data_IF_466683325519
#
_entry.id   IF_466683325519
#
_cell.length_a   1.000
_cell.length_b   1.000
_cell.length_c   1.000
_cell.angle_alpha   90.00
_cell.angle_beta   90.00
_cell.angle_gamma   90.00
#
_symmetry.space_group_name_H-M   'P 1'
#
loop_
_entity.id
_entity.type
_entity.pdbx_description
1 polymer ?
#
# COMPACT_ATOMS: atom_id res chain seq x y z
N UNK A 1 10.67 4.09 -30.30
CA UNK A 1 10.99 2.97 -29.07
C UNK A 1 10.04 3.83 -27.88
N UNK A 2 10.42 4.59 -28.07
CA UNK A 2 9.15 5.08 -26.30
C UNK A 2 7.50 5.25 -27.11
N UNK A 3 7.34 6.01 -28.04
CA UNK A 3 6.10 6.36 -29.01
C UNK A 3 5.59 5.17 -29.21
N UNK A 4 5.79 3.97 -29.63
CA UNK A 4 5.41 2.01 -30.09
C UNK A 4 5.78 1.92 -29.44
N UNK A 5 6.13 2.10 -27.88
CA UNK A 5 5.61 0.81 -27.21
C UNK A 5 4.39 1.59 -26.33
N UNK A 6 4.27 2.94 -26.22
CA UNK A 6 2.94 3.14 -25.81
C UNK A 6 1.69 3.12 -26.95
N UNK A 7 1.59 2.54 -28.25
CA UNK A 7 0.76 2.42 -29.25
C UNK A 7 0.94 0.97 -29.18
N UNK A 8 1.47 0.08 -28.67
CA UNK A 8 1.38 -1.51 -28.47
C UNK A 8 0.16 -1.49 -27.13
N UNK A 9 0.74 -0.87 -26.26
CA UNK A 9 0.09 -1.19 -24.77
C UNK A 9 -1.49 -0.62 -25.18
N UNK A 10 -1.70 1.02 -25.87
CA UNK A 10 -2.95 1.02 -25.74
C UNK A 10 -3.75 -0.28 -26.97
N UNK A 11 -2.94 -0.54 -27.99
CA UNK A 11 -3.90 -1.81 -28.98
C UNK A 11 -4.14 -2.94 -27.85
N UNK A 12 -3.16 -3.67 -27.13
CA UNK A 12 -3.57 -4.38 -26.25
C UNK A 12 -4.28 -4.01 -25.34
N UNK A 13 -4.60 -3.13 -24.41
CA UNK A 13 -5.81 -2.56 -23.64
C UNK A 13 -6.57 -2.82 -24.65
N UNK A 14 -7.09 -1.77 -26.07
CA UNK A 14 -8.61 -1.60 -26.73
C UNK A 14 -8.72 -2.92 -27.33
N UNK A 15 -8.19 -4.09 -27.64
CA UNK A 15 -8.12 -5.37 -27.80
C UNK A 15 -9.12 -6.16 -26.25
N UNK A 16 -8.33 -5.95 -25.13
CA UNK A 16 -8.97 -6.77 -24.02
C UNK A 16 -10.46 -5.91 -23.73
N UNK A 17 -10.59 -4.39 -23.65
CA UNK A 17 -11.64 -3.96 -23.94
C UNK A 17 -12.85 -4.07 -24.52
N UNK A 18 -12.49 -4.96 -25.80
CA UNK A 18 -13.83 -5.19 -27.05
C UNK A 18 -13.78 -6.46 -26.27
N UNK A 19 -12.63 -7.53 -25.89
CA UNK A 19 -13.18 -8.67 -25.14
C UNK A 19 -13.95 -9.14 -24.46
N UNK A 20 -14.17 -7.65 -23.25
CA UNK A 20 -14.91 -7.86 -21.93
C UNK A 20 -16.74 -7.23 -22.99
N UNK A 21 -16.27 -6.25 -23.91
CA UNK A 21 -17.94 -5.78 -24.24
C UNK A 21 -17.83 -4.46 -23.74
N UNK A 22 -16.57 -3.74 -23.19
CA UNK A 22 -16.34 -2.36 -22.94
C UNK A 22 -16.05 -1.42 -23.58
N UNK A 23 -16.40 -0.71 -23.63
CA UNK A 23 -16.24 0.84 -24.77
C UNK A 23 -14.54 1.43 -24.16
N UNK A 24 -13.83 1.93 -24.96
CA UNK A 24 -12.73 2.53 -24.95
C UNK A 24 -13.41 4.25 -24.40
N UNK A 25 -12.78 4.89 -23.00
CA UNK A 25 -13.25 6.53 -23.16
C UNK A 25 -13.26 7.08 -24.25
N UNK A 26 -14.11 8.27 -24.64
CA UNK A 26 -14.23 9.09 -25.38
C UNK A 26 -13.07 9.95 -25.71
N UNK A 27 -12.23 9.88 -24.13
CA UNK A 27 -10.91 10.64 -24.73
C UNK A 27 -9.58 9.77 -25.38
N UNK A 28 -10.09 8.29 -25.72
CA UNK A 28 -8.92 7.03 -25.58
C UNK A 28 -8.21 7.56 -26.97
N UNK A 29 -7.07 7.36 -26.98
CA UNK A 29 -6.05 8.03 -28.27
C UNK A 29 -6.05 6.61 -29.19
N UNK A 30 -5.72 6.59 -30.28
CA UNK A 30 -5.96 6.51 -31.62
C UNK A 30 -6.13 4.45 -31.76
N UNK A 31 -4.73 4.30 -30.99
CA UNK A 31 -4.18 2.98 -30.90
C UNK A 31 -5.03 2.13 -30.15
N UNK A 32 -5.64 2.45 -29.16
CA UNK A 32 -6.42 1.89 -28.53
C UNK A 32 -8.14 1.73 -29.19
N UNK A 33 -8.17 2.73 -29.78
CA UNK A 33 -9.50 2.87 -30.44
C UNK A 33 -9.29 1.77 -31.85
N UNK A 34 -8.11 1.69 -32.02
CA UNK A 34 -7.75 0.75 -33.18
C UNK A 34 -7.54 -0.76 -32.68
N UNK A 35 -7.24 -0.97 -31.55
CA UNK A 35 -6.97 -2.56 -31.24
C UNK A 35 -8.24 -2.81 -30.69
N UNK A 36 -9.25 -1.34 -30.01
CA UNK A 36 -10.43 -2.46 -30.02
C UNK A 36 -11.45 -2.46 -31.09
N UNK A 37 -11.25 -1.61 -32.41
CA UNK A 37 -12.17 -2.43 -33.51
C UNK A 37 -11.38 -3.43 -33.58
N UNK A 38 -10.35 -3.97 -33.69
CA UNK A 38 -9.87 -5.12 -34.32
C UNK A 38 -10.89 -6.20 -33.01
N UNK A 39 -10.26 -6.23 -32.15
CA UNK A 39 -11.16 -6.45 -31.03
C UNK A 39 -12.57 -6.75 -31.05
N UNK A 40 -13.16 -6.05 -31.33
CA UNK A 40 -14.73 -6.31 -31.68
C UNK A 40 -14.84 -6.91 -33.02
N UNK A 41 -13.84 -6.74 -34.23
CA UNK A 41 -14.25 -7.84 -35.34
C UNK A 41 -13.99 -9.39 -35.12
N UNK A 42 -12.82 -9.38 -34.08
CA UNK A 42 -12.48 -10.47 -33.72
C UNK A 42 -13.81 -11.29 -32.80
N UNK A 43 -14.03 -11.00 -31.81
CA UNK A 43 -15.20 -10.69 -30.36
C UNK A 43 -16.66 -10.85 -30.96
N UNK A 44 -16.78 -10.01 -31.88
CA UNK A 44 -18.62 -9.69 -32.32
C UNK A 44 -19.37 -9.66 -31.35
N UNK A 45 -20.59 -10.55 -30.77
CA UNK A 45 -21.26 -10.47 -29.72
C UNK A 45 -20.68 -11.51 -28.55
N UNK A 46 -19.58 -12.23 -29.28
CA UNK A 46 -19.40 -13.25 -28.06
C UNK A 46 -18.36 -12.87 -27.05
N UNK A 47 -18.38 -11.44 -26.20
CA UNK A 47 -17.85 -10.96 -25.17
C UNK A 47 -18.15 -11.44 -24.08
N UNK A 48 -16.53 -11.60 -23.01
CA UNK A 48 -17.05 -11.49 -21.81
C UNK A 48 -17.82 -10.83 -20.56
N UNK A 49 -18.23 -11.32 -20.02
CA UNK A 49 -18.58 -10.20 -18.52
C UNK A 49 -17.63 -10.33 -17.45
N UNK A 50 -17.39 -8.83 -17.73
CA UNK A 50 -16.05 -8.63 -16.54
C UNK A 50 -16.50 -8.99 -14.71
N UNK A 51 -15.89 -9.16 -14.52
CA UNK A 51 -16.13 -9.43 -12.92
C UNK A 51 -15.59 -7.90 -12.08
N UNK A 52 -15.70 -7.97 -11.20
CA UNK A 52 -15.95 -6.37 -10.21
C UNK A 52 -14.06 -6.05 -10.58
N UNK A 53 -12.93 -7.38 -10.03
CA UNK A 53 -11.69 -6.74 -10.54
C UNK A 53 -11.03 -6.41 -12.19
N UNK A 54 -11.52 -7.81 -12.78
CA UNK A 54 -11.38 -7.28 -14.33
C UNK A 54 -11.81 -5.59 -14.72
N UNK A 55 -12.92 -5.32 -13.80
CA UNK A 55 -14.02 -3.74 -14.75
C UNK A 55 -12.79 -2.94 -14.09
N UNK A 56 -12.28 -2.90 -13.16
CA UNK A 56 -11.25 -1.86 -12.27
C UNK A 56 -9.79 -2.21 -12.62
N UNK A 57 -9.54 -3.15 -13.52
CA UNK A 57 -8.07 -3.57 -13.88
C UNK A 57 -8.03 -2.42 -15.37
N UNK A 58 -9.55 -2.80 -16.15
CA UNK A 58 -9.64 -1.81 -17.44
C UNK A 58 -9.58 -0.55 -16.92
N UNK A 59 -10.22 -0.49 -15.89
CA UNK A 59 -10.46 1.36 -15.55
C UNK A 59 -9.31 1.86 -15.54
N UNK A 60 -7.95 1.36 -14.39
CA UNK A 60 -7.03 1.45 -14.08
C UNK A 60 -5.97 1.73 -15.23
N UNK A 61 -5.55 0.39 -16.04
CA UNK A 61 -4.74 0.85 -17.47
C UNK A 61 -5.61 2.11 -18.60
N UNK A 62 -7.11 2.31 -18.49
CA UNK A 62 -7.64 3.43 -19.42
C UNK A 62 -6.25 4.53 -18.72
N UNK A 63 -6.78 4.74 -17.18
CA UNK A 63 -6.58 6.11 -16.21
C UNK A 63 -5.16 6.24 -16.48
N UNK A 64 -4.20 5.22 -16.43
CA UNK A 64 -2.79 5.25 -16.51
C UNK A 64 -2.15 5.63 -17.89
N UNK A 65 -2.77 4.69 -18.75
CA UNK A 65 -2.65 6.11 -20.17
C UNK A 65 -2.52 6.86 -20.34
N UNK A 66 -3.73 7.29 -19.79
CA UNK A 66 -4.11 8.54 -20.13
C UNK A 66 -3.29 10.17 -19.20
N UNK A 67 -2.80 9.39 -18.64
CA UNK A 67 -1.64 10.05 -17.34
C UNK A 67 -0.16 9.85 -17.66
N UNK A 68 -0.26 8.90 -18.88
CA UNK A 68 1.46 8.47 -19.40
C UNK A 68 2.15 7.72 -18.34
N UNK A 69 1.26 7.07 -17.68
CA UNK A 69 2.00 6.02 -16.29
C UNK A 69 1.76 4.76 -16.74
N UNK A 70 3.00 3.92 -16.35
CA UNK A 70 3.46 2.41 -16.46
C UNK A 70 1.98 1.95 -15.61
N UNK A 71 1.78 0.57 -16.29
CA UNK A 71 1.38 -0.48 -15.21
C UNK A 71 1.80 -1.57 -15.33
N UNK A 72 2.65 -2.20 -14.16
CA UNK A 72 3.09 -2.93 -14.56
C UNK A 72 2.49 -4.27 -14.85
N UNK A 73 3.30 -5.33 -15.59
CA UNK A 73 2.67 -6.56 -15.76
C UNK A 73 2.00 -7.56 -14.98
N UNK A 74 2.97 -7.40 -13.50
CA UNK A 74 2.03 -8.20 -12.69
C UNK A 74 0.61 -7.35 -12.29
N UNK A 75 0.39 -6.41 -12.09
CA UNK A 75 -1.02 -5.83 -12.20
C UNK A 75 -1.71 -6.04 -12.93
N UNK A 76 -2.65 -7.44 -12.62
CA UNK A 76 -3.69 -8.51 -13.36
C UNK A 76 -5.34 -8.18 -12.41
N UNK A 77 -6.44 -8.39 -13.10
CA UNK A 77 -6.96 -9.03 -11.93
C UNK A 77 -6.94 -9.63 -11.12
N UNK A 78 -6.23 -10.51 -10.85
CA UNK A 78 -5.87 -11.20 -9.62
C UNK A 78 -5.20 -10.78 -8.60
N UNK A 79 -4.40 -10.35 -9.08
CA UNK A 79 -3.36 -8.99 -8.41
C UNK A 79 -4.62 -7.97 -7.48
N UNK A 80 -5.55 -7.65 -7.88
CA UNK A 80 -6.18 -6.62 -7.41
C UNK A 80 -7.64 -7.06 -6.27
N UNK A 81 -8.00 -8.33 -7.14
CA UNK A 81 -8.55 -9.18 -5.88
C UNK A 81 -7.70 -9.53 -4.72
N UNK A 82 -6.05 -9.82 -4.95
CA UNK A 82 -5.51 -10.17 -3.71
C UNK A 82 -5.03 -8.83 -2.90
N UNK A 83 -5.10 -7.57 -3.33
CA UNK A 83 -5.12 -6.71 -2.67
C UNK A 83 -6.42 -5.93 -1.74
N UNK A 84 -7.72 -6.56 -2.81
CA UNK A 84 -8.97 -6.29 -2.02
C UNK A 84 -8.83 -6.40 -0.46
N UNK A 85 -9.87 -5.58 0.28
CA UNK A 85 -10.07 -5.77 1.14
C UNK A 85 -11.71 -4.73 1.81
N UNK A 86 -12.58 -5.39 2.56
CA UNK A 86 -13.86 -5.31 2.56
C UNK A 86 -13.76 -3.76 3.25
N UNK A 87 -12.56 -3.21 4.42
CA UNK A 87 -12.79 -1.95 4.95
C UNK A 87 -11.44 -0.94 4.42
N UNK A 88 -11.71 0.12 4.48
CA UNK A 88 -11.14 1.19 4.15
C UNK A 88 -10.01 1.17 5.12
N UNK A 89 -8.51 1.41 4.73
CA UNK A 89 -7.22 1.14 5.92
C UNK A 89 -7.62 2.98 6.43
N UNK A 90 -7.51 3.42 5.52
CA UNK A 90 -7.81 5.11 5.92
C UNK A 90 -8.89 5.76 6.55
N UNK A 91 -10.43 5.38 6.41
CA UNK A 91 -11.60 5.88 6.82
C UNK A 91 -12.21 5.15 7.47
N UNK A 92 -11.63 3.75 7.78
CA UNK A 92 -12.64 2.46 8.32
C UNK A 92 -13.91 1.85 8.50
N UNK A 93 -14.12 2.62 7.35
CA UNK A 93 -15.73 2.71 6.58
C UNK A 93 -15.31 1.28 5.83
N UNK A 94 -16.70 0.29 5.54
CA UNK A 94 -17.06 -0.69 4.64
C UNK A 94 -16.92 -0.09 3.00
N UNK A 95 -16.33 -0.77 2.64
CA UNK A 95 -16.25 -0.08 0.86
C UNK A 95 -17.44 -0.94 0.53
N UNK A 96 -17.75 0.50 -0.52
CA UNK A 96 -19.04 -0.32 -1.05
C UNK A 96 -18.41 -0.15 -2.51
N UNK A 97 -19.49 -0.86 -3.28
CA UNK A 97 -19.29 -1.05 -5.21
C UNK A 97 -19.70 -0.51 -5.65
N UNK A 98 -19.02 0.43 -7.08
CA UNK A 98 -20.29 1.02 -8.31
C UNK A 98 -21.40 1.15 -7.38
N UNK A 99 -21.64 2.01 -6.24
CA UNK A 99 -22.55 3.11 -5.89
C UNK A 99 -22.81 4.48 -6.15
N UNK A 100 -21.42 4.72 -6.93
CA UNK A 100 -21.18 6.34 -6.75
C UNK A 100 -20.95 7.28 -5.66
N UNK A 101 -21.25 6.43 -4.25
CA UNK A 101 -20.61 7.32 -2.84
C UNK A 101 -19.49 7.20 -2.82
N UNK A 102 -18.96 8.19 -1.69
CA UNK A 102 -17.50 8.30 -1.39
C UNK A 102 -16.52 6.81 -0.51
N UNK A 103 -17.93 6.23 -0.26
CA UNK A 103 -17.21 5.19 0.10
C UNK A 103 -16.94 3.74 -0.67
N UNK A 104 -17.13 4.19 -1.77
CA UNK A 104 -16.85 3.30 -3.25
C UNK A 104 -15.17 3.04 -3.13
N UNK A 105 -14.86 1.73 -3.10
CA UNK A 105 -13.61 0.96 -3.47
C UNK A 105 -12.65 1.72 -4.99
N UNK A 106 -11.62 2.61 -4.40
CA UNK A 106 -10.75 2.91 -5.18
C UNK A 106 -9.07 2.44 -5.43
N UNK A 107 -8.77 2.10 -6.33
CA UNK A 107 -7.34 1.48 -6.35
C UNK A 107 -6.35 2.47 -7.13
N UNK A 108 -5.34 2.92 -5.94
CA UNK A 108 -4.68 4.24 -5.96
C UNK A 108 -2.89 3.89 -5.37
N UNK A 109 -2.15 4.71 -6.33
CA UNK A 109 -0.68 4.83 -6.28
C UNK A 109 -0.52 5.78 -5.01
N UNK A 110 0.01 5.00 -3.86
CA UNK A 110 0.50 5.42 -2.73
C UNK A 110 1.67 6.65 -2.95
N UNK A 111 2.57 6.18 -4.13
CA UNK A 111 3.77 6.99 -4.16
C UNK A 111 3.53 7.52 -5.58
N UNK A 112 3.30 8.78 -6.07
CA UNK A 112 2.81 9.30 -7.41
C UNK A 112 3.48 9.48 -8.13
N UNK A 113 4.79 9.37 -7.92
CA UNK A 113 5.59 9.58 -8.87
C UNK A 113 6.39 8.24 -9.29
N UNK A 114 5.79 7.17 -8.16
CA UNK A 114 5.60 5.39 -9.31
C UNK A 114 4.90 5.47 -10.02
N UNK A 115 4.88 4.34 -11.02
CA UNK A 115 3.94 3.71 -11.72
C UNK A 115 3.00 2.96 -11.08
N UNK A 116 1.69 2.17 -11.56
CA UNK A 116 1.33 1.45 -11.04
C UNK A 116 1.52 -0.17 -11.10
N UNK A 117 2.26 -0.45 -10.23
CA UNK A 117 3.31 -1.75 -9.53
C UNK A 117 3.19 -2.35 -8.12
N UNK A 118 3.33 -3.71 -8.20
CA UNK A 118 3.32 -4.03 -6.80
C UNK A 118 3.62 -3.08 -5.43
N UNK A 119 3.50 -3.31 -4.37
CA UNK A 119 4.07 -2.85 -3.80
C UNK A 119 3.55 -1.13 -3.73
N UNK A 120 3.46 -0.45 -4.46
CA UNK A 120 2.44 1.10 -4.82
C UNK A 120 1.09 1.37 -4.42
N UNK A 121 0.72 0.36 -5.05
CA UNK A 121 -0.98 0.19 -4.86
C UNK A 121 -1.54 -0.12 -3.64
N UNK A 122 -2.75 0.33 -3.68
CA UNK A 122 -3.65 0.22 -2.13
C UNK A 122 -5.09 0.12 -3.01
N UNK A 123 -5.76 -0.51 -2.06
CA UNK A 123 -7.54 -0.16 -1.80
C UNK A 123 -8.00 0.47 -0.92
N UNK A 124 -8.64 2.39 -1.10
CA UNK A 124 -9.49 2.60 -0.19
C UNK A 124 -10.07 3.40 -0.50
N UNK A 125 -11.50 3.84 0.30
CA UNK A 125 -12.36 4.86 -0.64
C UNK A 125 -12.19 5.70 -1.13
N UNK A 126 -13.33 6.09 -2.30
CA UNK A 126 -12.86 7.27 -2.82
C UNK A 126 -12.99 8.16 -2.35
N UNK A 127 -13.32 8.27 -0.73
CA UNK A 127 -13.33 9.72 0.00
C UNK A 127 -11.47 9.88 0.23
N UNK A 128 -10.73 8.93 0.49
CA UNK A 128 -9.70 8.81 1.02
C UNK A 128 -9.02 9.06 0.30
N UNK A 129 -8.81 8.44 -1.17
CA UNK A 129 -8.09 8.63 -2.35
C UNK A 129 -8.25 10.05 -2.91
N UNK A 130 -9.85 11.18 -2.83
CA UNK A 130 -9.47 12.48 -3.11
C UNK A 130 -9.04 13.05 -2.02
N UNK A 131 -8.78 13.00 -0.99
CA UNK A 131 -8.11 13.66 -0.24
C UNK A 131 -7.00 13.60 -0.19
N UNK A 132 -6.29 12.39 -0.46
CA UNK A 132 -4.85 12.31 -0.99
C UNK A 132 -4.66 13.47 -2.26
N UNK A 133 -5.60 13.32 -3.21
CA UNK A 133 -5.40 13.86 -4.51
C UNK A 133 -3.30 13.58 -4.85
N UNK A 134 -2.88 14.90 -5.71
CA UNK A 134 -1.28 14.57 -5.88
C UNK A 134 -0.75 14.89 -4.43
N UNK A 135 -0.85 14.62 -3.42
CA UNK A 135 -0.24 14.82 -2.71
C UNK A 135 1.07 13.91 -2.47
N UNK A 136 2.07 14.43 -2.11
CA UNK A 136 3.64 13.40 -1.77
C UNK A 136 3.07 13.35 -0.30
N UNK A 137 4.06 12.41 0.66
CA UNK A 137 4.26 11.81 1.73
C UNK A 137 4.73 13.66 2.59
N UNK A 138 5.30 14.26 2.10
CA UNK A 138 6.19 15.65 2.72
C UNK A 138 4.91 16.25 2.78
N UNK A 139 3.90 16.61 1.80
CA UNK A 139 3.06 17.49 1.62
C UNK A 139 2.14 17.40 2.84
N UNK A 140 1.60 15.87 3.03
CA UNK A 140 0.86 15.39 4.15
C UNK A 140 1.89 15.95 5.57
N UNK A 141 2.84 15.44 5.44
CA UNK A 141 3.62 15.31 7.07
C UNK A 141 3.72 16.84 7.29
N UNK A 142 3.67 17.45 6.35
CA UNK A 142 3.83 19.34 6.41
C UNK A 142 2.55 19.93 7.26
N UNK A 143 1.27 19.48 6.26
CA UNK A 143 0.08 19.69 6.84
C UNK A 143 -0.61 19.59 8.19
N UNK A 144 0.21 18.49 8.55
CA UNK A 144 -0.53 17.38 10.03
C UNK A 144 0.82 18.16 11.06
N UNK A 145 1.77 18.59 10.56
CA UNK A 145 2.85 19.29 11.62
C UNK A 145 2.16 20.70 12.07
N UNK A 146 1.40 21.42 11.18
CA UNK A 146 0.64 23.01 11.07
C UNK A 146 -0.79 22.31 11.96
N UNK A 147 -0.82 21.01 12.13
CA UNK A 147 -2.42 20.68 13.10
C UNK A 147 -3.56 20.56 12.03
N UNK A 148 -3.54 20.94 10.30
CA UNK A 148 -4.21 21.01 9.52
C UNK A 148 -4.65 19.18 9.02
N UNK A 149 -6.06 19.31 8.72
CA UNK A 149 -6.05 17.53 8.42
C UNK A 149 -6.13 17.67 7.02
N UNK A 150 -5.77 16.49 6.32
CA UNK A 150 -6.37 16.68 4.74
C UNK A 150 -7.92 17.04 4.56
N UNK A 151 -8.06 17.55 3.45
CA UNK A 151 -9.55 18.33 2.91
C UNK A 151 -10.15 17.01 3.26
N UNK A 152 -11.45 16.68 3.39
CA UNK A 152 -12.64 15.46 3.25
C UNK A 152 -12.19 14.27 4.36
N UNK A 153 -10.71 14.45 5.34
CA UNK A 153 -10.88 13.34 6.09
C UNK A 153 -10.56 14.58 7.29
N UNK A 154 -10.84 13.78 8.61
CA UNK A 154 -10.07 13.71 9.86
C UNK A 154 -8.53 13.89 10.19
N UNK A 155 -8.17 14.31 11.33
CA UNK A 155 -7.21 14.14 11.59
C UNK A 155 -6.51 13.12 12.17
N UNK A 156 -7.19 12.35 12.73
CA UNK A 156 -7.17 10.73 12.57
C UNK A 156 -6.78 9.64 11.59
N UNK A 157 -7.76 9.74 10.89
CA UNK A 157 -8.30 9.24 8.80
C UNK A 157 -6.64 9.81 8.48
N UNK A 158 -6.34 11.01 8.50
CA UNK A 158 -5.08 11.59 8.12
C UNK A 158 -3.29 11.38 7.83
N UNK A 159 -3.73 10.74 9.64
CA UNK A 159 -2.83 9.79 10.13
C UNK A 159 -2.19 8.58 9.70
N UNK A 160 -3.83 7.83 9.32
CA UNK A 160 -3.96 6.72 8.66
C UNK A 160 -3.53 6.61 6.95
N UNK A 161 -3.68 7.44 6.55
CA UNK A 161 -3.43 7.83 5.23
C UNK A 161 -1.64 7.71 4.99
N UNK A 162 -1.15 7.95 6.21
CA UNK A 162 0.96 8.14 6.32
C UNK A 162 1.44 7.22 6.17
N UNK A 163 0.48 6.27 7.05
CA UNK A 163 0.85 4.74 6.87
C UNK A 163 1.25 3.45 5.99
N UNK A 164 0.17 3.99 4.85
CA UNK A 164 0.62 3.11 3.18
C UNK A 164 1.54 3.85 2.62
N UNK A 165 1.65 4.81 2.73
CA UNK A 165 2.49 5.94 2.00
C UNK A 165 4.56 5.60 2.22
N UNK A 166 4.63 5.44 3.80
CA UNK A 166 5.45 5.88 4.40
C UNK A 166 6.89 4.80 3.41
N UNK A 167 6.19 3.69 3.14
CA UNK A 167 7.59 2.67 2.36
C UNK A 167 7.69 3.07 1.26
N UNK A 168 6.36 3.08 0.08
CA UNK A 168 6.71 3.43 -0.93
C UNK A 168 7.04 5.10 -1.57
N UNK A 169 7.04 5.92 -0.64
CA UNK A 169 8.14 7.40 -0.38
C UNK A 169 9.19 7.44 0.00
N UNK A 170 9.40 6.33 1.04
CA UNK A 170 11.13 6.44 1.87
C UNK A 170 11.96 5.14 1.40
N UNK A 171 11.33 4.77 -0.34
CA UNK A 171 11.84 3.61 -0.70
C UNK A 171 13.66 3.74 -1.18
N UNK A 172 13.86 4.79 -1.28
CA UNK A 172 14.84 5.01 -1.53
C UNK A 172 16.05 5.70 -0.40
N UNK A 173 15.32 6.05 0.41
CA UNK A 173 16.17 6.34 1.80
C UNK A 173 16.91 5.31 2.17
N UNK A 174 18.23 5.96 2.62
CA UNK A 174 19.14 5.07 3.37
C UNK A 174 18.94 4.43 4.16
N UNK A 175 18.11 5.32 5.31
CA UNK A 175 17.35 4.74 6.43
C UNK A 175 16.36 4.97 6.09
N UNK A 176 15.24 3.46 6.89
CA UNK A 176 14.28 2.86 7.14
C UNK A 176 13.46 4.32 7.74
N UNK A 177 12.32 4.67 7.36
CA UNK A 177 11.96 5.75 8.88
C UNK A 177 11.01 4.78 9.66
N UNK A 178 10.75 5.36 11.00
CA UNK A 178 10.46 4.59 11.96
C UNK A 178 9.07 5.06 12.74
N UNK A 179 8.49 5.56 11.68
CA UNK A 179 7.02 5.97 11.57
C UNK A 179 5.93 5.20 12.72
N UNK A 180 5.12 5.74 13.64
CA UNK A 180 4.14 4.76 14.36
C UNK A 180 3.00 4.44 12.88
N UNK A 181 2.53 3.54 12.86
CA UNK A 181 1.71 2.18 12.24
C UNK A 181 0.18 2.83 13.09
N UNK A 182 -0.17 3.61 12.34
CA UNK A 182 -1.93 4.19 12.47
C UNK A 182 -2.68 3.02 11.98
N UNK A 183 -2.53 2.35 10.80
CA UNK A 183 -3.69 1.58 10.27
C UNK A 183 -3.28 0.08 10.18
N UNK A 184 -4.15 -1.09 10.00
CA UNK A 184 -3.64 -2.04 9.54
C UNK A 184 -3.52 -1.87 7.98
N UNK A 185 -2.09 -2.12 7.14
CA UNK A 185 -1.94 -2.09 5.83
C UNK A 185 -2.08 -3.51 5.36
N UNK A 186 -3.08 -3.03 3.97
CA UNK A 186 -3.79 -4.35 3.09
C UNK A 186 -2.53 -5.65 2.93
N UNK A 187 -2.86 -6.63 2.16
CA UNK A 187 -2.12 -7.41 1.53
C UNK A 187 -1.10 -6.78 0.43
N UNK A 188 -0.20 -6.93 0.01
CA UNK A 188 0.38 -6.49 -1.23
C UNK A 188 1.34 -4.90 -0.93
N UNK A 189 0.77 -4.20 -0.02
CA UNK A 189 1.42 -2.95 0.87
C UNK A 189 2.56 -3.28 1.32
N UNK A 190 3.89 -2.38 0.64
CA UNK A 190 4.81 -2.13 1.17
C UNK A 190 4.79 -1.24 2.34
N UNK A 191 5.95 -1.90 3.30
CA UNK A 191 5.61 -1.85 4.59
C UNK A 191 7.34 -1.55 5.16
N UNK A 192 7.48 -0.39 6.70
CA UNK A 192 8.73 -0.59 7.04
C UNK A 192 8.78 -1.86 8.19
N UNK A 193 10.23 -1.99 8.38
CA UNK A 193 10.29 -3.06 9.32
C UNK A 193 9.68 -2.81 10.57
N UNK A 194 10.01 -1.04 11.10
CA UNK A 194 9.31 -0.71 11.91
C UNK A 194 7.54 -1.15 11.92
N UNK A 195 6.94 -0.73 11.18
CA UNK A 195 5.56 -1.19 11.11
C UNK A 195 5.11 -2.19 10.98
N UNK A 196 6.46 -3.61 10.34
CA UNK A 196 5.69 -5.05 10.74
C UNK A 196 6.00 -5.26 11.99
N UNK A 197 7.33 -4.68 12.69
CA UNK A 197 7.31 -5.09 14.04
C UNK A 197 5.48 -4.97 14.93
N UNK A 198 5.36 -2.96 14.80
CA UNK A 198 4.17 -2.72 15.40
C UNK A 198 2.58 -3.49 15.10
N UNK A 199 2.96 -4.19 13.99
CA UNK A 199 1.61 -4.99 13.40
C UNK A 199 2.25 -6.39 14.32
N UNK A 200 3.27 -6.93 14.33
CA UNK A 200 3.28 -8.16 15.52
C UNK A 200 2.56 -7.92 17.06
N UNK A 201 3.40 -6.51 17.08
CA UNK A 201 2.69 -6.63 18.73
C UNK A 201 1.07 -6.18 18.81
N UNK A 202 0.38 -5.29 17.73
CA UNK A 202 -0.26 -5.34 18.11
C UNK A 202 -1.41 -6.59 17.90
N UNK A 203 -1.14 -7.82 16.92
CA UNK A 203 -1.28 -9.01 16.76
C UNK A 203 -1.37 -10.08 17.84
N UNK A 204 -0.21 -9.96 18.77
CA UNK A 204 0.19 -10.24 19.95
C UNK A 204 -1.12 -9.82 21.18
N UNK A 205 -1.76 -9.08 21.18
CA UNK A 205 -2.92 -8.46 21.62
C UNK A 205 -4.07 -9.60 21.35
N UNK A 206 -3.96 -9.69 20.56
CA UNK A 206 -5.46 -11.08 19.60
C UNK A 206 -5.33 -12.25 19.87
N UNK A 207 -4.06 -12.94 20.50
CA UNK A 207 -3.91 -14.22 20.46
C UNK A 207 -3.49 -14.91 21.86
N UNK A 208 -3.50 -15.91 22.04
CA UNK A 208 -3.08 -16.48 23.65
C UNK A 208 -1.42 -16.38 23.75
N UNK A 209 -1.40 -16.59 25.30
CA UNK A 209 -0.13 -15.89 26.32
C UNK A 209 1.10 -17.11 25.74
N UNK A 210 0.43 -18.06 25.19
CA UNK A 210 1.84 -19.40 24.46
C UNK A 210 2.08 -18.74 23.25
N UNK A 211 0.90 -18.37 22.41
CA UNK A 211 1.55 -17.68 21.03
C UNK A 211 2.27 -16.48 21.57
N UNK A 212 1.60 -15.52 22.14
CA UNK A 212 2.41 -14.94 22.34
C UNK A 212 3.68 -14.85 22.69
N UNK A 213 4.20 -15.56 23.90
CA UNK A 213 5.35 -15.91 24.43
C UNK A 213 6.70 -16.43 23.35
N UNK A 214 5.61 -17.22 22.55
CA UNK A 214 6.60 -18.10 21.22
C UNK A 214 7.11 -16.85 20.28
N UNK A 215 6.22 -15.58 19.85
CA UNK A 215 6.62 -14.43 19.22
C UNK A 215 7.76 -14.06 19.72
N UNK A 216 7.57 -13.63 21.07
CA UNK A 216 8.21 -12.71 21.80
C UNK A 216 9.65 -13.34 21.93
N UNK A 217 10.05 -14.77 22.16
CA UNK A 217 11.29 -15.51 22.31
C UNK A 217 11.82 -15.32 20.85
N UNK A 218 11.14 -15.38 19.60
CA UNK A 218 11.12 -15.02 18.27
C UNK A 218 11.81 -13.94 17.98
N UNK A 219 11.02 -12.57 18.34
CA UNK A 219 11.62 -11.36 18.11
C UNK A 219 13.25 -10.84 19.24
N UNK A 220 13.52 -11.93 20.47
CA UNK A 220 14.53 -11.62 20.98
C UNK A 220 15.82 -12.32 20.61
N UNK A 221 15.42 -13.10 19.42
CA UNK A 221 16.81 -13.88 19.18
C UNK A 221 17.63 -12.75 18.05
N UNK A 222 16.89 -11.63 17.78
CA UNK A 222 17.97 -10.69 17.32
C UNK A 222 18.65 -10.34 18.16
N UNK A 223 18.79 -9.88 19.53
CA UNK A 223 19.69 -9.42 20.46
C UNK A 223 20.61 -10.31 20.94
N UNK A 224 21.98 -9.68 21.18
CA UNK A 224 22.99 -9.97 21.56
C UNK A 224 22.82 -10.14 23.18
N UNK A 225 22.31 -9.21 24.16
CA UNK A 225 22.00 -9.45 25.33
C UNK A 225 20.53 -9.63 25.75
N UNK A 226 20.06 -10.96 25.28
CA UNK A 226 18.58 -11.12 25.24
C UNK A 226 17.76 -10.40 26.75
N UNK A 227 18.50 -10.34 28.00
CA UNK A 227 17.72 -9.83 29.34
C UNK A 227 17.16 -8.00 29.26
N UNK A 228 18.31 -7.51 28.81
CA UNK A 228 17.71 -5.83 28.92
C UNK A 228 17.27 -5.89 27.88
N UNK A 229 17.12 -6.55 26.43
CA UNK A 229 16.14 -6.33 25.49
C UNK A 229 14.86 -6.52 25.68
N UNK A 230 15.10 -7.95 26.14
CA UNK A 230 13.47 -8.27 26.38
C UNK A 230 12.70 -7.51 27.22
N UNK A 231 13.18 -7.10 28.47
CA UNK A 231 12.44 -5.96 29.15
C UNK A 231 11.91 -5.05 28.69
N UNK A 232 12.81 -4.35 27.98
CA UNK A 232 11.96 -2.98 26.39
C UNK A 232 10.99 -3.45 26.36
N UNK A 233 11.06 -4.15 25.26
CA UNK A 233 9.90 -4.99 24.75
C UNK A 233 8.65 -5.34 25.40
N UNK A 234 9.28 -6.20 26.17
CA UNK A 234 7.75 -6.25 27.04
C UNK A 234 6.71 -5.15 27.74
N UNK A 235 7.88 -4.34 28.30
CA UNK A 235 7.45 -2.86 29.09
C UNK A 235 6.62 -2.25 27.54
N UNK A 236 7.18 -1.82 26.62
CA UNK A 236 6.43 -1.86 25.65
C UNK A 236 5.21 -2.08 25.05
N UNK A 237 5.65 -3.29 25.28
CA UNK A 237 3.51 -4.14 24.89
C UNK A 237 2.85 -3.63 25.85
N UNK A 238 3.33 -4.39 27.30
CA UNK A 238 2.36 -3.43 28.64
C UNK A 238 1.93 -2.52 28.30
N UNK A 239 2.54 -1.61 27.55
CA UNK A 239 1.91 0.09 27.21
C UNK A 239 0.99 -0.27 26.33
N UNK A 240 1.08 -1.19 25.49
CA UNK A 240 0.52 -0.79 24.08
C UNK A 240 -1.14 -1.32 24.29
N UNK A 241 -0.53 -2.76 25.02
CA UNK A 241 -1.89 -3.17 25.57
C UNK A 241 -2.69 -2.42 26.62
N UNK A 242 -2.26 -1.34 27.72
CA UNK A 242 -2.96 -0.69 28.02
C UNK A 242 -3.88 -0.14 27.55
N UNK A 243 -2.69 0.74 26.55
CA UNK A 243 -3.46 1.82 25.65
C UNK A 243 -4.92 1.35 24.24
N UNK A 244 -4.75 0.09 23.93
CA UNK A 244 -5.45 -0.74 23.50
C UNK A 244 -6.88 -0.31 24.27
N UNK A 245 -7.01 -0.30 25.45
CA UNK A 245 -8.52 -0.18 26.01
C UNK A 245 -9.11 0.74 26.32
N UNK A 246 -8.60 1.82 25.52
CA UNK A 246 -8.63 3.23 25.66
C UNK A 246 -8.70 4.16 24.17
N UNK A 247 -8.67 3.62 22.89
CA UNK A 247 -9.19 3.46 21.48
C UNK A 247 -9.84 2.59 21.07
N UNK A 248 -10.72 3.60 20.07
CA UNK A 248 -11.74 2.99 19.40
C UNK A 248 -11.15 1.62 18.14
N UNK A 249 -10.27 1.63 18.09
CA UNK A 249 -9.38 1.36 16.87
C UNK A 249 -8.31 0.78 17.13
N UNK A 250 -7.92 -0.32 17.27
CA UNK A 250 -6.27 -0.72 18.15
C UNK A 250 -5.14 -0.11 17.75
N UNK A 251 -4.89 0.03 16.03
CA UNK A 251 -3.88 0.48 15.47
C UNK A 251 -3.84 1.97 15.93
N UNK A 252 -4.64 3.29 16.66
CA UNK A 252 -4.03 3.99 17.23
C UNK A 252 -3.97 3.95 18.63
N UNK A 253 -3.46 2.94 19.28
CA UNK A 253 -2.84 2.68 20.33
C UNK A 253 -1.12 2.56 20.21
N UNK A 254 -0.68 2.81 18.53
CA UNK A 254 0.33 2.83 18.55
C UNK A 254 1.17 3.91 18.61
N UNK A 255 0.00 4.82 18.61
CA UNK A 255 0.42 6.18 18.83
C UNK A 255 0.49 7.09 20.24
N UNK A 256 0.83 6.12 20.94
CA UNK A 256 1.66 6.35 23.07
C UNK A 256 2.58 6.53 22.74
N UNK A 257 3.35 7.88 22.85
CA UNK A 257 4.95 7.75 23.17
C UNK A 257 5.44 7.42 23.95
N UNK A 258 5.15 7.15 24.83
CA UNK A 258 5.53 5.86 25.83
C UNK A 258 6.15 4.76 25.20
N UNK A 259 5.13 4.28 24.59
CA UNK A 259 5.31 2.56 23.32
C UNK A 259 6.37 3.13 22.40
N UNK A 260 5.99 4.18 21.89
CA UNK A 260 7.00 4.63 20.68
C UNK A 260 8.69 4.50 21.44
N UNK A 261 8.70 5.56 21.95
CA UNK A 261 9.89 5.56 22.80
C UNK A 261 10.64 4.33 23.19
N UNK A 262 9.88 3.44 24.06
CA UNK A 262 10.36 2.18 24.40
C UNK A 262 10.56 1.45 23.07
N UNK A 263 9.82 0.90 22.35
CA UNK A 263 9.83 0.59 21.34
C UNK A 263 11.43 0.67 20.39
N UNK A 264 11.42 2.08 20.21
CA UNK A 264 12.19 2.42 19.36
C UNK A 264 14.09 2.21 19.64
N UNK A 265 14.26 2.20 21.26
CA UNK A 265 14.92 2.37 22.26
C UNK A 265 15.37 0.74 21.92
N UNK A 266 14.68 -0.31 22.06
CA UNK A 266 14.29 -1.69 21.72
C UNK A 266 15.27 -2.01 20.46
N UNK A 267 14.80 -1.19 19.51
CA UNK A 267 15.41 -1.19 17.99
C UNK A 267 16.52 -0.99 18.21
N UNK A 268 17.01 0.25 18.93
CA UNK A 268 18.23 0.28 18.78
C UNK A 268 19.36 -0.17 19.27
N UNK A 269 18.88 -1.26 20.41
CA UNK A 269 19.24 -2.66 20.83
C UNK A 269 19.92 -3.67 20.01
N UNK A 270 19.13 -3.43 18.71
CA UNK A 270 19.56 -4.69 17.85
C UNK A 270 20.78 -4.78 17.27
N UNK A 271 21.91 -5.28 17.13
CA UNK A 271 23.18 -5.42 16.74
C UNK A 271 23.15 -5.37 15.18
N UNK A 272 23.86 -4.14 14.55
CA UNK A 272 24.10 -3.69 12.89
C UNK A 272 24.27 -5.34 11.75
N UNK A 273 25.26 -6.29 13.07
CA UNK A 273 25.50 -7.68 12.07
C UNK A 273 24.28 -8.02 12.23
N UNK A 274 22.81 -8.27 12.90
CA UNK A 274 22.04 -9.07 13.33
C UNK A 274 20.32 -8.19 12.19
N UNK A 275 21.02 -6.80 12.57
CA UNK A 275 19.84 -6.02 11.61
C UNK A 275 18.95 -7.12 10.17
N UNK A 276 20.05 -7.51 9.41
CA UNK A 276 19.28 -7.85 8.28
C UNK A 276 18.39 -8.91 8.30
N UNK A 277 18.95 -10.37 9.54
CA UNK A 277 18.58 -11.04 9.72
C UNK A 277 17.28 -11.13 10.32
N UNK A 278 17.16 -9.84 11.37
CA UNK A 278 15.97 -9.62 11.89
C UNK A 278 14.97 -8.78 10.86
N UNK A 279 15.09 -8.10 10.19
CA UNK A 279 14.60 -7.44 9.25
C UNK A 279 13.66 -9.31 8.38
N UNK A 280 14.40 -9.51 7.57
CA UNK A 280 13.79 -10.48 7.41
C UNK A 280 12.70 -11.63 7.70
N UNK A 281 13.08 -11.68 8.95
CA UNK A 281 12.08 -12.26 10.09
C UNK A 281 11.26 -11.71 9.90
N UNK A 282 10.78 -10.25 10.26
CA UNK A 282 9.56 -9.67 10.90
C UNK A 282 8.90 -9.76 9.53
N UNK A 283 9.32 -9.68 8.37
CA UNK A 283 8.30 -9.41 6.69
C UNK A 283 8.24 -11.05 6.98
N UNK A 284 8.71 -12.38 7.18
CA UNK A 284 7.90 -13.83 7.25
C UNK A 284 6.64 -13.65 8.19
N UNK A 285 6.80 -13.06 9.05
CA UNK A 285 6.09 -13.35 10.01
C UNK A 285 4.58 -12.43 9.83
N UNK A 286 4.62 -11.28 9.21
CA UNK A 286 3.58 -10.69 8.65
C UNK A 286 3.47 -10.79 7.49
N UNK A 287 3.98 -11.32 6.42
CA UNK A 287 3.45 -11.41 4.87
C UNK A 287 3.61 -10.35 4.51
N UNK A 288 4.49 -9.46 5.12
CA UNK A 288 4.97 -7.72 4.53
C UNK A 288 5.84 -7.77 3.67
N UNK A 289 5.92 -7.37 2.53
CA UNK A 289 7.05 -7.61 1.88
C UNK A 289 7.75 -6.01 2.20
N UNK A 290 9.07 -6.02 1.93
CA UNK A 290 9.71 -5.23 1.96
C UNK A 290 10.01 -4.97 0.70
N UNK A 291 10.87 -3.40 -0.07
CA UNK A 291 10.22 -3.35 -1.62
C UNK A 291 11.99 -3.92 -2.19
N UNK A 292 12.01 -5.20 -2.60
CA UNK A 292 13.41 -5.20 -3.41
C UNK A 292 13.30 -4.19 -4.51
N UNK A 293 15.19 -4.21 -4.98
CA UNK A 293 15.22 -3.42 -6.17
C UNK A 293 14.87 -3.99 -7.16
N UNK A 294 14.44 -4.57 -6.94
CA UNK A 294 13.72 -5.00 -8.23
C UNK A 294 12.23 -4.77 -8.61
N UNK A 295 11.46 -4.67 -7.64
CA UNK A 295 10.10 -4.26 -7.32
C UNK A 295 10.46 -2.86 -7.52
N UNK A 296 11.33 -1.74 -7.34
CA UNK A 296 11.75 -0.62 -7.11
C UNK A 296 11.57 -0.16 -8.72
N UNK A 297 12.27 -1.31 -9.31
CA UNK A 297 12.73 -1.23 -10.76
C UNK A 297 11.34 -1.16 -11.85
N UNK A 298 10.54 -1.45 -10.77
CA UNK A 298 9.14 -1.78 -11.70
C UNK A 298 8.24 -0.36 -11.34
N UNK A 299 8.66 0.54 -10.46
CA UNK A 299 8.23 1.65 -10.15
C UNK A 299 8.35 2.73 -10.98
N UNK A 300 9.75 2.68 -12.15
CA UNK A 300 9.91 3.69 -13.09
C UNK A 300 10.23 5.02 -12.26
N UNK A 301 10.68 5.23 -10.69
CA UNK A 301 10.94 6.43 -10.33
C UNK A 301 11.63 7.47 -10.85
N UNK A 302 12.49 6.77 -11.74
CA UNK A 302 13.51 7.44 -12.74
C UNK A 302 12.78 8.39 -13.41
N UNK A 303 11.76 8.04 -13.93
CA UNK A 303 10.80 8.46 -15.30
C UNK A 303 9.15 9.20 -14.52
N UNK A 304 9.13 8.94 -13.14
CA UNK A 304 8.27 9.30 -12.41
C UNK A 304 7.08 8.19 -13.18
N UNK A 305 7.27 7.42 -13.31
CA UNK A 305 6.48 6.51 -13.14
C UNK A 305 5.84 6.43 -15.35
N UNK A 306 6.56 7.28 -15.71
CA UNK A 306 6.11 7.16 -17.41
C UNK A 306 6.82 6.21 -18.01
N UNK A 307 6.74 5.90 -19.11
CA UNK A 307 7.43 5.30 -20.39
C UNK A 307 8.56 5.88 -20.79
N UNK A 308 9.64 5.62 -20.14
CA UNK A 308 10.98 5.96 -20.79
C UNK A 308 11.01 6.47 -21.79
N UNK A 309 11.29 7.79 -22.27
CA UNK A 309 11.45 8.15 -23.61
C UNK A 309 10.36 9.47 -24.32
N UNK A 310 9.74 10.10 -23.02
CA UNK A 310 8.52 10.93 -23.38
C UNK A 310 8.61 11.96 -22.28
#
# INVERSE_FOLDING_TARGET
>A
MAKDYGAQIGRTLGWDLASYGWKPRDDAPAHVLEGHAEGKARFGTKTKRPTRFERKWLQLRQNALRREKVVDEAITPGFIEFIDYPTCPVTLVELTHSTGEDTDWSVDRVNNDGAYADGNLIVMSVRANKAKGNKSLRDIKELLADWEPLPGLSFRESFRLLSPMEKPCSAQTAQEPRNTLFTRLCRGTARTNYQNLQHILVMCTTVDSSSRNAMFRTLSVAHADAHASASLLKLAYEKLVKRIKTVDYIYDACSDDEFQTLLERWVETIPWTRKKAFDAKLESMTGGRGVPKEMLRTWALETKGRYAGW
#
